data_IF_196107082727
#
_entry.id   IF_196107082727
#
_cell.length_a   1.000
_cell.length_b   1.000
_cell.length_c   1.000
_cell.angle_alpha   90.00
_cell.angle_beta   90.00
_cell.angle_gamma   90.00
#
_symmetry.space_group_name_H-M   'P 1'
#
loop_
_entity.id
_entity.type
_entity.pdbx_description
1 polymer ?
#
# COMPACT_ATOMS: atom_id res chain seq x y z
N UNK A 1 -5.53 -21.85 5.40
CA UNK A 1 -4.72 -20.75 4.99
C UNK A 1 -4.58 -20.04 6.24
N UNK A 2 -2.68 -19.27 6.24
CA UNK A 2 -2.45 -18.69 7.11
C UNK A 2 -2.07 -17.52 6.54
N UNK A 3 -2.60 -16.10 7.36
CA UNK A 3 -2.76 -14.99 7.12
C UNK A 3 -1.74 -13.99 8.34
N UNK A 4 -0.76 -13.97 8.21
CA UNK A 4 -0.16 -12.95 8.78
C UNK A 4 -0.22 -11.50 9.04
N UNK A 5 -0.63 -10.51 9.82
CA UNK A 5 -0.12 -8.98 9.45
C UNK A 5 -0.98 -8.54 8.20
N UNK A 6 -2.17 -9.09 7.30
CA UNK A 6 -2.65 -8.80 5.89
C UNK A 6 -3.73 -9.57 5.64
N UNK A 7 -4.22 -8.60 4.84
CA UNK A 7 -5.81 -8.98 4.50
C UNK A 7 -5.94 -8.44 3.00
N UNK A 8 -7.13 -9.76 2.01
CA UNK A 8 -7.04 -8.81 1.22
C UNK A 8 -8.04 -7.63 1.42
N UNK A 9 -8.88 -7.79 2.21
CA UNK A 9 -10.02 -6.47 2.45
C UNK A 9 -9.16 -5.15 2.69
N UNK A 10 -7.88 -5.08 2.75
CA UNK A 10 -7.35 -3.52 2.48
C UNK A 10 -7.84 -2.64 1.74
N UNK A 11 -7.56 -1.10 2.40
CA UNK A 11 -8.26 -0.27 1.62
C UNK A 11 -7.39 0.12 0.50
N UNK A 12 -6.57 -0.43 0.20
CA UNK A 12 -5.53 0.44 -0.47
C UNK A 12 -5.79 -0.09 -2.37
N UNK A 13 -6.88 -1.23 -2.41
CA UNK A 13 -6.71 -1.97 -3.49
C UNK A 13 -7.68 -0.81 -4.71
N UNK A 14 -8.01 0.11 -4.54
CA UNK A 14 -8.99 1.12 -6.02
C UNK A 14 -7.83 1.88 -6.31
N UNK A 15 -6.63 1.56 -6.44
CA UNK A 15 -5.77 2.83 -7.09
C UNK A 15 -5.25 2.18 -8.58
N UNK A 16 -5.70 1.66 -9.34
CA UNK A 16 -6.06 1.81 -11.28
C UNK A 16 -5.52 2.94 -12.02
N UNK A 17 -5.91 3.98 -11.71
CA UNK A 17 -5.96 5.83 -12.12
C UNK A 17 -4.28 5.67 -11.80
N UNK A 18 -4.63 5.87 -10.34
CA UNK A 18 -3.37 6.21 -9.71
C UNK A 18 -2.08 5.75 -9.79
N UNK A 19 -2.28 4.18 -9.99
CA UNK A 19 -0.98 3.02 -10.67
C UNK A 19 -0.97 3.86 -12.24
N UNK A 20 -1.78 4.03 -12.94
CA UNK A 20 -1.44 4.54 -14.53
C UNK A 20 -0.61 6.02 -14.19
N UNK A 21 -1.25 6.84 -13.80
CA UNK A 21 -0.43 8.24 -13.22
C UNK A 21 0.52 8.15 -13.07
N UNK A 22 1.47 6.90 -11.72
CA UNK A 22 2.37 7.02 -11.39
C UNK A 22 3.90 6.21 -12.28
N UNK A 23 3.18 5.19 -13.42
CA UNK A 23 3.59 4.29 -14.73
C UNK A 23 4.28 5.37 -15.61
N UNK A 24 3.29 6.60 -15.81
CA UNK A 24 3.58 7.64 -16.76
C UNK A 24 4.48 8.74 -16.42
N UNK A 25 4.52 8.96 -15.13
CA UNK A 25 5.74 9.96 -14.73
C UNK A 25 6.87 8.63 -14.43
N UNK A 26 7.03 7.41 -14.15
CA UNK A 26 8.15 6.90 -14.44
C UNK A 26 8.55 6.51 -15.87
N UNK A 27 7.74 6.72 -16.46
CA UNK A 27 7.87 6.12 -17.97
C UNK A 27 8.40 8.15 -18.43
N UNK A 28 8.46 9.24 -18.35
CA UNK A 28 8.24 10.02 -18.41
C UNK A 28 10.21 10.12 -18.02
N UNK A 29 10.57 9.85 -16.76
CA UNK A 29 11.74 9.91 -16.01
C UNK A 29 12.73 9.25 -16.86
N UNK A 30 12.20 8.04 -17.21
CA UNK A 30 13.06 7.25 -18.51
C UNK A 30 13.12 7.02 -19.65
N UNK A 31 12.58 8.50 -19.94
CA UNK A 31 12.52 8.82 -21.77
C UNK A 31 11.19 7.82 -22.36
N UNK A 32 11.03 6.98 -21.81
CA UNK A 32 9.75 6.06 -22.27
C UNK A 32 8.47 6.33 -22.45
N UNK A 33 8.29 7.96 -21.90
CA UNK A 33 6.67 8.65 -22.29
C UNK A 33 6.71 9.07 -24.36
N UNK A 34 6.52 7.65 -24.59
CA UNK A 34 5.84 7.84 -26.10
C UNK A 34 4.41 6.91 -26.03
N UNK A 35 3.99 6.51 -26.95
CA UNK A 35 2.83 6.15 -27.65
C UNK A 35 2.24 5.07 -26.64
N UNK A 36 1.21 4.83 -25.86
CA UNK A 36 0.23 3.90 -24.83
C UNK A 36 0.82 2.54 -24.82
N UNK A 37 0.98 2.35 -26.19
CA UNK A 37 1.31 0.69 -27.06
C UNK A 37 2.69 0.37 -26.97
N UNK A 38 3.38 1.60 -27.18
CA UNK A 38 4.87 1.39 -26.98
C UNK A 38 5.65 1.25 -25.62
N UNK A 39 4.74 2.30 -24.41
CA UNK A 39 5.09 2.56 -23.30
C UNK A 39 6.16 1.30 -22.61
N UNK A 40 5.02 0.08 -22.65
CA UNK A 40 5.52 -1.39 -22.21
C UNK A 40 6.83 -1.88 -22.66
N UNK A 41 7.03 -1.60 -24.05
CA UNK A 41 8.33 -2.53 -25.08
C UNK A 41 9.06 -1.32 -24.05
N UNK A 42 9.25 -0.33 -24.18
CA UNK A 42 10.60 0.87 -23.62
C UNK A 42 11.05 0.34 -22.57
N UNK A 43 9.68 0.30 -21.31
CA UNK A 43 10.29 0.04 -20.06
C UNK A 43 10.92 -1.26 -20.30
N UNK A 44 10.35 -2.18 -20.74
CA UNK A 44 11.42 -3.31 -20.97
C UNK A 44 12.70 -3.55 -20.94
N UNK A 45 12.86 -2.52 -22.23
CA UNK A 45 14.72 -2.63 -22.30
C UNK A 45 15.31 -1.28 -21.35
N UNK A 46 14.59 -1.10 -20.21
CA UNK A 46 15.25 0.04 -19.32
C UNK A 46 15.92 -0.66 -18.75
N UNK A 47 16.71 -0.37 -17.82
CA UNK A 47 17.82 -1.21 -16.70
C UNK A 47 16.93 -1.01 -15.23
N UNK A 48 17.01 -2.19 -14.75
CA UNK A 48 16.05 -2.45 -13.56
C UNK A 48 16.54 -1.23 -12.71
N UNK A 49 18.03 -0.44 -12.31
CA UNK A 49 18.34 0.39 -11.40
C UNK A 49 17.51 1.50 -11.80
N UNK A 50 17.43 1.84 -13.40
CA UNK A 50 17.05 3.13 -13.62
C UNK A 50 15.44 3.18 -13.11
N UNK A 51 14.96 1.94 -13.35
CA UNK A 51 13.21 2.24 -13.00
C UNK A 51 13.25 2.27 -11.70
N UNK A 52 14.27 1.51 -10.64
CA UNK A 52 14.15 1.61 -9.00
C UNK A 52 14.34 3.36 -8.50
N UNK A 53 15.54 3.69 -9.65
CA UNK A 53 15.93 5.02 -9.27
C UNK A 53 14.22 5.95 -9.52
N UNK A 54 13.83 5.47 -10.71
CA UNK A 54 12.79 6.61 -11.14
C UNK A 54 11.52 5.98 -10.26
N UNK A 55 11.05 5.65 -10.04
CA UNK A 55 9.87 5.00 -8.79
C UNK A 55 10.39 5.38 -7.81
N UNK A 56 11.58 5.37 -7.04
CA UNK A 56 12.10 6.10 -5.68
C UNK A 56 12.00 7.79 -5.87
N UNK A 57 12.79 8.73 -6.78
CA UNK A 57 12.30 9.83 -6.96
C UNK A 57 11.19 10.83 -7.28
N UNK A 58 9.91 9.47 -7.75
CA UNK A 58 8.76 10.32 -8.00
C UNK A 58 7.71 9.86 -6.61
N UNK A 59 8.06 8.90 -5.78
CA UNK A 59 7.21 9.16 -4.52
C UNK A 59 8.46 8.40 -3.17
N UNK A 60 9.70 9.54 -2.82
CA UNK A 60 10.37 8.71 -2.25
C UNK A 60 10.27 8.42 -0.59
N UNK A 61 9.02 9.13 -0.05
CA UNK A 61 7.95 8.80 0.87
C UNK A 61 7.26 7.83 1.36
N UNK A 62 6.85 6.63 0.42
CA UNK A 62 6.02 5.43 0.26
C UNK A 62 6.53 4.65 0.76
N UNK A 63 6.10 3.35 1.49
CA UNK A 63 6.41 2.17 1.43
C UNK A 63 6.05 0.91 0.68
N UNK A 64 5.12 1.61 -0.36
CA UNK A 64 4.64 0.71 -1.40
C UNK A 64 4.22 1.42 -2.56
N UNK A 65 3.92 1.14 -3.57
CA UNK A 65 3.97 1.82 -5.09
C UNK A 65 3.03 1.54 -5.65
N UNK A 66 3.15 0.31 -6.67
CA UNK A 66 2.39 -0.69 -7.17
C UNK A 66 1.66 -1.98 -6.43
N UNK A 67 0.11 -1.59 -6.60
CA UNK A 67 -0.74 -2.82 -5.74
C UNK A 67 -1.62 -3.72 -6.70
N UNK A 68 -2.05 -5.02 -6.07
CA UNK A 68 -2.67 -5.38 -6.88
C UNK A 68 -3.69 -4.84 -7.92
N UNK A 69 -4.26 -4.83 -8.98
CA UNK A 69 -5.33 -4.58 -9.93
C UNK A 69 -6.25 -5.98 -9.97
N UNK A 70 -7.52 -5.18 -9.68
CA UNK A 70 -9.08 -5.98 -9.80
C UNK A 70 -9.28 -5.81 -11.66
N UNK A 71 -10.33 -6.69 -11.83
CA UNK A 71 -11.01 -6.42 -13.11
C UNK A 71 -10.69 -7.63 -14.12
N UNK A 72 -9.79 -8.38 -14.15
CA UNK A 72 -9.33 -9.10 -15.45
C UNK A 72 -9.43 -10.75 -15.02
N UNK A 73 -9.00 -11.49 -15.75
CA UNK A 73 -9.56 -13.02 -15.88
C UNK A 73 -9.00 -13.36 -14.43
N UNK A 74 -8.06 -13.08 -13.63
CA UNK A 74 -7.52 -13.71 -12.34
C UNK A 74 -8.30 -13.00 -11.03
N UNK A 75 -8.16 -11.99 -10.98
CA UNK A 75 -8.83 -10.91 -10.32
C UNK A 75 -9.90 -10.63 -10.48
N UNK A 76 -11.30 -10.47 -10.83
CA UNK A 76 -12.18 -10.19 -11.66
C UNK A 76 -13.22 -9.11 -10.81
N UNK A 77 -12.95 -9.18 -9.41
CA UNK A 77 -13.79 -8.46 -8.86
C UNK A 77 -12.47 -7.42 -7.69
N UNK A 78 -13.54 -6.55 -7.08
CA UNK A 78 -12.80 -5.82 -6.15
C UNK A 78 -12.75 -7.09 -4.48
N UNK A 79 -11.31 -7.40 -4.42
CA UNK A 79 -11.32 -8.30 -3.09
C UNK A 79 -12.36 -7.65 -1.65
N UNK A 80 -12.10 -6.66 -1.21
CA UNK A 80 -12.80 -6.01 -0.35
C UNK A 80 -14.17 -6.21 -0.58
N UNK A 81 -15.05 -5.54 -1.52
CA UNK A 81 -16.34 -6.37 -1.68
C UNK A 81 -16.33 -7.47 -1.55
N UNK A 82 -15.43 -8.74 -1.95
CA UNK A 82 -15.85 -9.96 -2.30
C UNK A 82 -15.70 -10.64 -0.93
N UNK A 83 -14.85 -9.89 -0.02
CA UNK A 83 -14.82 -10.55 1.53
C UNK A 83 -16.30 -10.14 2.06
N UNK A 84 -16.29 -9.11 2.03
CA UNK A 84 -17.55 -8.61 2.56
C UNK A 84 -19.15 -9.09 2.32
N UNK A 85 -18.82 -9.85 0.89
CA UNK A 85 -20.09 -10.52 0.80
C UNK A 85 -19.85 -11.87 0.48
N UNK A 86 -18.92 -12.44 1.02
CA UNK A 86 -18.75 -13.94 1.58
C UNK A 86 -18.62 -14.63 0.16
N UNK A 87 -18.00 -13.71 -1.17
CA UNK A 87 -18.06 -14.55 -1.94
C UNK A 87 -16.67 -14.59 -2.37
N UNK A 88 -16.04 -15.97 -1.02
CA UNK A 88 -14.95 -16.45 -1.29
C UNK A 88 -14.79 -18.07 -1.16
N UNK A 89 -13.66 -18.92 -1.55
CA UNK A 89 -13.70 -20.43 -1.11
C UNK A 89 -13.56 -19.82 1.16
N UNK A 90 -14.56 -20.44 1.24
CA UNK A 90 -14.80 -21.25 2.99
C UNK A 90 -13.66 -22.21 3.10
N UNK A 91 -12.38 -21.94 4.08
CA UNK A 91 -11.55 -22.95 4.31
C UNK A 91 -11.15 -22.34 5.93
N UNK A 92 -10.30 -23.30 6.49
CA UNK A 92 -9.97 -23.03 7.99
C UNK A 92 -8.65 -21.64 7.81
N UNK A 93 -9.24 -21.06 8.21
CA UNK A 93 -8.21 -19.98 8.45
C UNK A 93 -7.14 -19.50 9.92
N UNK A 94 -5.92 -19.45 9.58
CA UNK A 94 -5.30 -18.58 10.76
C UNK A 94 -4.80 -17.59 10.60
N UNK A 95 -5.76 -16.61 11.27
CA UNK A 95 -5.07 -14.97 10.96
C UNK A 95 -4.70 -14.50 12.07
N UNK A 96 -3.65 -13.60 12.33
CA UNK A 96 -2.96 -12.96 13.50
C UNK A 96 -2.55 -11.33 12.91
N UNK A 97 -1.98 -10.68 13.97
CA UNK A 97 -1.20 -9.24 13.70
C UNK A 97 -0.49 -9.13 14.58
N UNK A 98 0.41 -7.94 14.90
CA UNK A 98 1.33 -8.28 16.12
C UNK A 98 0.70 -6.44 16.32
N UNK A 99 1.37 -6.26 17.58
CA UNK A 99 1.03 -5.40 18.27
C UNK A 99 0.88 -3.80 17.95
N UNK A 100 2.18 -3.87 17.21
CA UNK A 100 3.01 -2.82 16.75
C UNK A 100 3.05 -2.14 15.37
N UNK A 101 2.04 -3.01 14.43
CA UNK A 101 2.07 -2.51 12.97
C UNK A 101 2.53 -1.24 12.82
N UNK A 102 1.62 -0.03 13.40
CA UNK A 102 1.64 0.98 12.72
C UNK A 102 3.66 1.88 12.46
N UNK A 103 3.92 0.98 13.40
CA UNK A 103 5.21 2.23 13.85
C UNK A 103 6.36 1.75 12.55
N UNK A 104 6.65 1.15 12.20
CA UNK A 104 7.21 1.00 10.87
C UNK A 104 6.70 2.12 9.41
N UNK A 105 5.38 2.45 9.29
CA UNK A 105 4.68 3.70 8.66
C UNK A 105 5.05 4.71 8.60
N UNK A 106 4.80 4.83 10.29
CA UNK A 106 4.95 6.27 10.72
C UNK A 106 6.82 7.12 11.06
N UNK A 107 7.75 6.00 11.39
CA UNK A 107 8.47 6.12 10.90
C UNK A 107 9.46 6.23 9.67
N UNK A 108 8.98 5.52 8.48
CA UNK A 108 9.40 5.59 7.00
C UNK A 108 8.25 6.75 6.10
N UNK A 109 7.57 7.14 6.70
CA UNK A 109 6.72 8.26 5.92
C UNK A 109 6.76 9.58 6.33
N UNK A 110 7.46 9.63 7.91
CA UNK A 110 8.37 10.73 8.58
C UNK A 110 9.55 10.67 8.93
N UNK A 111 10.71 10.14 7.88
CA UNK A 111 11.87 9.73 8.83
C UNK A 111 12.81 11.31 9.19
N UNK A 112 12.52 11.88 8.77
CA UNK A 112 12.75 13.41 8.94
C UNK A 112 12.45 14.08 10.91
N UNK A 113 11.38 13.48 11.27
CA UNK A 113 11.11 13.43 12.75
C UNK A 113 11.22 12.24 13.10
N UNK A 114 11.19 11.26 12.96
CA UNK A 114 11.07 9.91 13.64
C UNK A 114 12.32 9.04 13.96
N UNK A 115 13.55 9.41 12.24
CA UNK A 115 14.28 8.80 11.98
C UNK A 115 13.84 7.42 11.44
N UNK A 116 14.56 6.93 10.37
CA UNK A 116 13.98 5.81 9.52
C UNK A 116 13.77 4.61 10.51
N UNK A 117 14.11 4.60 11.53
CA UNK A 117 13.91 3.24 12.37
C UNK A 117 13.64 3.55 13.61
N UNK A 118 13.03 4.65 13.59
CA UNK A 118 12.37 5.25 14.90
C UNK A 118 13.41 5.87 15.88
N UNK A 119 14.79 5.97 15.71
CA UNK A 119 15.51 6.33 16.36
C UNK A 119 15.81 7.99 17.18
N UNK A 120 14.94 8.61 16.33
CA UNK A 120 14.78 10.36 16.78
C UNK A 120 13.77 10.18 17.54
N UNK A 121 12.91 9.29 17.66
CA UNK A 121 11.75 8.86 18.82
C UNK A 121 12.13 10.08 20.75
N UNK A 122 13.27 9.60 20.91
CA UNK A 122 13.75 9.97 22.13
C UNK A 122 14.18 11.62 22.13
N UNK A 123 14.06 12.07 21.08
CA UNK A 123 13.87 13.47 21.17
C UNK A 123 12.49 14.18 21.19
N UNK A 124 11.55 13.45 20.99
CA UNK A 124 10.29 14.13 20.76
C UNK A 124 9.69 14.08 21.97
N UNK A 125 9.19 15.12 22.28
CA UNK A 125 7.95 15.40 23.36
C UNK A 125 7.01 14.11 23.40
N UNK A 126 6.50 13.53 24.31
CA UNK A 126 5.41 12.51 23.96
C UNK A 126 3.98 12.86 23.63
N UNK A 127 3.40 14.02 24.24
CA UNK A 127 2.23 14.32 22.90
C UNK A 127 2.61 15.06 22.19
N UNK A 128 3.94 15.92 21.68
CA UNK A 128 3.91 16.00 20.07
C UNK A 128 3.96 15.17 19.29
N UNK A 129 4.64 14.26 19.61
CA UNK A 129 5.16 12.71 18.83
C UNK A 129 3.89 11.64 18.81
N UNK A 130 3.23 11.47 19.25
CA UNK A 130 1.43 11.12 19.80
C UNK A 130 0.96 11.78 17.94
N UNK A 131 0.54 13.01 18.31
CA UNK A 131 -0.16 13.85 17.58
C UNK A 131 0.61 13.54 16.23
N UNK A 132 1.89 14.30 15.76
CA UNK A 132 2.08 13.65 14.55
C UNK A 132 2.15 11.89 13.91
N UNK A 133 2.29 11.02 14.69
CA UNK A 133 2.14 9.90 14.54
C UNK A 133 0.59 9.73 14.17
N UNK A 134 -0.50 10.26 14.90
CA UNK A 134 -2.07 10.39 14.62
C UNK A 134 -2.59 10.73 13.04
N UNK A 135 -1.85 11.43 12.51
CA UNK A 135 -1.41 12.69 11.69
C UNK A 135 -1.38 11.92 10.44
N UNK A 136 -0.08 11.14 10.42
CA UNK A 136 0.61 10.13 9.56
C UNK A 136 -0.41 9.16 9.20
N UNK A 137 -1.45 8.28 10.16
CA UNK A 137 -1.87 6.96 10.24
C UNK A 137 -3.22 7.47 9.78
N UNK A 138 -3.73 8.80 9.95
CA UNK A 138 -5.25 9.45 9.30
C UNK A 138 -4.57 9.35 8.00
N UNK A 139 -3.44 9.89 7.69
CA UNK A 139 -3.13 10.13 6.02
C UNK A 139 -3.18 8.32 5.32
N UNK A 140 -2.33 7.87 5.58
CA UNK A 140 -2.14 6.46 5.08
C UNK A 140 -3.74 5.66 5.26
N UNK A 141 -4.03 5.65 6.19
CA UNK A 141 -5.23 4.93 6.57
C UNK A 141 -6.45 6.00 6.63
N UNK A 142 -7.08 6.29 5.45
CA UNK A 142 -8.72 7.35 5.98
C UNK A 142 -9.97 6.90 6.35
N UNK A 143 -10.08 5.02 6.14
CA UNK A 143 -11.40 4.67 6.10
C UNK A 143 -10.93 3.56 7.16
N UNK A 144 -9.95 3.66 8.02
CA UNK A 144 -10.07 2.46 9.05
C UNK A 144 -10.97 2.05 9.78
N UNK A 145 -11.99 2.60 9.87
CA UNK A 145 -13.44 2.59 10.94
C UNK A 145 -13.88 1.04 9.57
N UNK A 146 -14.09 1.36 8.61
CA UNK A 146 -14.82 0.07 7.45
C UNK A 146 -14.04 -0.62 7.26
N UNK A 147 -12.70 -0.94 7.71
CA UNK A 147 -11.79 -2.18 7.76
C UNK A 147 -12.25 -2.81 8.52
N UNK A 148 -12.40 -2.47 9.54
CA UNK A 148 -12.61 -3.29 11.03
C UNK A 148 -13.83 -3.85 10.96
N UNK A 149 -14.75 -3.24 10.29
CA UNK A 149 -16.41 -3.68 9.95
C UNK A 149 -16.67 -4.93 8.97
N UNK A 150 -15.52 -5.25 8.35
CA UNK A 150 -15.34 -6.17 7.19
C UNK A 150 -14.87 -7.44 8.01
N UNK A 151 -13.75 -7.50 8.90
CA UNK A 151 -13.44 -8.70 9.75
C UNK A 151 -14.55 -9.11 10.57
N UNK A 152 -15.55 -8.73 11.04
CA UNK A 152 -16.46 -9.56 11.71
C UNK A 152 -17.27 -10.10 10.65
N UNK A 153 -17.58 -10.31 9.57
CA UNK A 153 -17.95 -11.27 8.35
C UNK A 153 -17.35 -12.30 7.98
N UNK A 154 -16.14 -12.16 8.07
CA UNK A 154 -14.97 -13.58 8.09
C UNK A 154 -15.30 -14.65 9.19
N UNK A 155 -15.85 -14.61 10.64
CA UNK A 155 -16.32 -15.41 11.21
C UNK A 155 -17.95 -16.20 10.77
N UNK A 156 -18.48 -15.87 10.11
CA UNK A 156 -19.81 -16.39 9.71
C UNK A 156 -19.34 -17.90 8.84
N UNK A 157 -18.44 -17.96 8.46
CA UNK A 157 -17.74 -19.51 7.42
C UNK A 157 -17.85 -20.59 8.19
#
# INVERSE_FOLDING_TARGET
MIMESGSPAVPTQDTKLLNIAFTEQIAIKVGCATNRQSVVKCLKDVEAEDLERAEFETMPKTTSHFFPQYGDEFLPKNPRKSVSSGEFRCKKLLIGNNLDEGSVFVSTSAPEIFGFFGEKIKQLSPPSGAKQAEEIIKSILPDLQSTVKSLSQITHC
#
